data_IF_912329785519
#
_entry.id   IF_912329785519
#
_cell.length_a   1.000
_cell.length_b   1.000
_cell.length_c   1.000
_cell.angle_alpha   90.00
_cell.angle_beta   90.00
_cell.angle_gamma   90.00
#
_symmetry.space_group_name_H-M   'P 1'
#
loop_
_entity.id
_entity.type
_entity.pdbx_description
1 polymer ?
#
# COMPACT_ATOMS: atom_id res chain seq x y z
N UNK A 1 -14.08 50.59 2.40
CA UNK A 1 -14.03 49.34 2.13
C UNK A 1 -12.70 48.82 1.68
N UNK A 2 -11.64 48.04 2.10
CA UNK A 2 -10.23 47.69 1.55
C UNK A 2 -10.91 45.75 1.22
N UNK A 3 -10.22 45.41 -0.36
CA UNK A 3 -10.41 44.20 -0.45
C UNK A 3 -9.45 43.64 0.86
N UNK A 4 -10.39 42.85 0.69
CA UNK A 4 -9.69 41.70 1.61
C UNK A 4 -8.68 40.49 0.61
N UNK A 5 -7.01 41.12 1.43
CA UNK A 5 -6.44 40.12 0.41
C UNK A 5 -6.57 38.63 1.15
N UNK A 6 -6.64 38.14 0.03
CA UNK A 6 -6.71 36.55 -0.24
C UNK A 6 -5.62 36.04 0.73
N UNK A 7 -5.30 35.18 0.95
CA UNK A 7 -4.37 34.60 1.64
C UNK A 7 -3.31 33.88 0.28
N UNK A 8 -1.84 34.69 0.68
CA UNK A 8 -1.16 33.84 -0.06
C UNK A 8 -1.29 33.03 -0.40
N UNK A 9 -0.68 32.28 -2.23
CA UNK A 9 -0.52 30.94 -2.58
C UNK A 9 0.76 30.50 -1.89
N UNK A 10 0.50 29.97 -1.05
CA UNK A 10 2.03 29.95 0.09
C UNK A 10 1.98 28.18 -0.36
N UNK A 11 2.13 27.88 -1.44
CA UNK A 11 2.27 25.74 -1.64
C UNK A 11 1.40 25.03 -1.73
N UNK A 12 0.66 25.34 -2.72
CA UNK A 12 -0.01 23.85 -3.01
C UNK A 12 1.20 23.26 -3.60
N UNK A 13 2.10 22.66 -2.70
CA UNK A 13 3.38 21.75 -3.22
C UNK A 13 2.04 20.20 -3.05
N UNK A 14 2.31 19.28 -4.23
CA UNK A 14 1.68 17.89 -4.27
C UNK A 14 2.60 17.00 -3.39
N UNK A 15 1.76 16.10 -3.04
CA UNK A 15 2.47 15.28 -1.43
C UNK A 15 3.77 14.07 -2.26
N UNK A 16 3.76 14.79 -3.92
CA UNK A 16 5.14 13.96 -4.26
C UNK A 16 6.30 14.37 -4.27
N UNK A 17 6.54 15.88 -3.83
CA UNK A 17 7.79 16.43 -4.25
C UNK A 17 8.78 17.75 -2.81
N UNK A 18 8.27 17.15 -1.86
CA UNK A 18 8.80 16.87 -0.72
C UNK A 18 10.27 16.07 -0.86
N UNK A 19 11.29 16.51 -0.53
CA UNK A 19 12.16 16.54 -0.13
C UNK A 19 12.11 16.09 1.23
N UNK A 20 12.72 14.83 1.78
CA UNK A 20 12.44 14.35 2.93
C UNK A 20 13.99 15.16 3.72
N UNK A 21 13.54 15.28 4.96
CA UNK A 21 14.97 15.76 5.88
C UNK A 21 16.10 14.28 5.37
N UNK A 22 17.35 14.26 6.38
CA UNK A 22 18.13 13.69 6.11
C UNK A 22 17.82 12.57 6.30
N UNK A 23 17.64 12.25 7.38
CA UNK A 23 17.36 11.01 8.36
C UNK A 23 16.54 9.96 7.13
N UNK A 24 15.85 10.71 6.63
CA UNK A 24 14.70 10.01 5.96
C UNK A 24 15.30 10.10 4.17
N UNK A 25 16.07 10.43 4.03
CA UNK A 25 16.47 10.13 2.51
C UNK A 25 17.01 9.08 1.75
N UNK A 26 17.53 8.29 2.58
CA UNK A 26 17.92 6.59 1.62
C UNK A 26 16.26 6.40 2.82
N UNK A 27 15.86 5.84 3.41
CA UNK A 27 14.86 5.59 3.80
C UNK A 27 13.65 6.05 2.51
N UNK A 28 13.79 6.90 2.11
CA UNK A 28 12.61 7.70 1.28
C UNK A 28 12.54 7.09 0.18
N UNK A 29 13.81 6.58 -0.35
CA UNK A 29 14.62 6.68 -1.89
C UNK A 29 14.34 4.83 -2.21
N UNK A 30 14.48 4.22 -1.08
CA UNK A 30 14.63 2.75 -0.94
C UNK A 30 12.58 2.09 -1.10
N UNK A 31 12.00 2.96 -0.45
CA UNK A 31 10.65 2.75 -0.52
C UNK A 31 10.25 3.14 -1.54
N UNK A 32 10.33 4.18 -2.66
CA UNK A 32 9.82 4.72 -3.86
C UNK A 32 10.51 3.46 -4.79
N UNK A 33 11.94 2.75 -4.59
CA UNK A 33 12.73 2.25 -5.62
C UNK A 33 11.72 1.10 -5.28
N UNK A 34 11.06 0.48 -3.83
CA UNK A 34 10.57 -0.91 -3.75
C UNK A 34 8.84 -1.09 -4.26
N UNK A 35 8.06 0.14 -3.73
CA UNK A 35 6.85 0.60 -4.48
C UNK A 35 6.97 0.21 -6.05
N UNK A 36 8.01 0.46 -6.53
CA UNK A 36 7.88 0.60 -8.23
C UNK A 36 8.42 -0.49 -8.84
N UNK A 37 7.91 -1.74 -8.45
CA UNK A 37 8.70 -3.52 -8.73
C UNK A 37 7.47 -3.87 -9.36
N UNK A 38 8.14 -3.98 -10.53
CA UNK A 38 7.53 -4.93 -11.48
C UNK A 38 7.78 -5.93 -12.47
N UNK A 39 7.47 -6.50 -13.49
CA UNK A 39 8.00 -7.61 -14.18
C UNK A 39 8.96 -6.97 -14.75
N UNK A 40 9.15 -6.26 -14.92
CA UNK A 40 10.66 -5.66 -16.30
C UNK A 40 11.72 -5.10 -15.48
N UNK A 41 11.62 -4.74 -13.95
CA UNK A 41 12.84 -3.83 -13.22
C UNK A 41 12.92 -4.65 -11.88
N UNK A 42 12.60 -5.74 -11.48
CA UNK A 42 12.97 -6.16 -10.44
C UNK A 42 14.08 -6.58 -10.58
N UNK A 43 15.11 -7.00 -11.39
CA UNK A 43 16.23 -7.14 -11.43
C UNK A 43 17.28 -6.13 -10.95
N UNK A 44 16.60 -4.90 -11.95
CA UNK A 44 17.70 -3.66 -11.28
C UNK A 44 17.45 -2.70 -10.28
N UNK A 45 16.25 -3.41 -9.50
CA UNK A 45 15.30 -2.71 -8.52
C UNK A 45 16.37 -3.39 -7.54
N UNK A 46 16.22 -4.75 -7.31
CA UNK A 46 17.10 -5.64 -6.92
C UNK A 46 18.71 -5.09 -6.24
N UNK A 47 19.79 -4.70 -7.56
CA UNK A 47 20.44 -4.16 -7.84
C UNK A 47 20.47 -3.08 -6.90
N UNK A 48 19.76 -2.12 -7.14
CA UNK A 48 19.90 -0.54 -6.21
C UNK A 48 19.83 -0.83 -4.93
N UNK A 49 18.67 -1.65 -4.19
CA UNK A 49 18.38 -2.15 -3.28
C UNK A 49 19.17 -2.77 -2.22
N UNK A 50 19.97 -3.69 -2.68
CA UNK A 50 21.20 -4.51 -2.67
C UNK A 50 22.47 -3.17 -2.43
N UNK A 51 22.82 -2.56 -3.18
CA UNK A 51 23.56 -1.21 -3.22
C UNK A 51 23.65 -0.48 -1.72
N UNK A 52 22.04 -0.17 -1.38
CA UNK A 52 22.03 1.03 -0.32
C UNK A 52 22.15 -0.11 0.88
N UNK A 53 21.74 -1.00 1.00
CA UNK A 53 22.44 -2.01 2.06
C UNK A 53 23.70 -2.50 2.12
N UNK A 54 24.52 -2.59 1.27
CA UNK A 54 25.68 -3.15 1.34
C UNK A 54 26.55 -1.68 1.75
N UNK A 55 26.08 0.09 1.25
CA UNK A 55 26.55 0.78 1.74
C UNK A 55 26.19 1.53 2.62
N UNK A 56 25.98 0.38 3.46
CA UNK A 56 25.22 0.73 5.20
C UNK A 56 24.08 1.85 5.26
N UNK A 57 23.49 2.51 4.47
CA UNK A 57 22.77 3.44 3.97
C UNK A 57 21.34 3.09 4.54
N UNK A 58 20.53 1.72 4.83
CA UNK A 58 20.03 1.65 5.46
C UNK A 58 20.11 0.01 5.77
N UNK A 59 19.05 -0.27 6.98
CA UNK A 59 19.33 -1.90 7.59
C UNK A 59 18.54 -3.10 6.64
N UNK A 60 18.76 -3.95 6.36
CA UNK A 60 18.24 -4.95 5.43
C UNK A 60 16.32 -5.13 6.09
N UNK A 61 16.55 -5.41 7.54
CA UNK A 61 15.37 -5.64 8.15
C UNK A 61 14.52 -4.48 7.78
N UNK A 62 14.70 -2.97 7.27
CA UNK A 62 13.87 -1.86 6.96
C UNK A 62 12.97 -2.40 5.52
N UNK A 63 14.17 -2.60 4.54
CA UNK A 63 14.10 -3.29 3.19
C UNK A 63 13.47 -4.28 3.42
N UNK A 64 12.72 -5.28 3.92
CA UNK A 64 12.04 -6.49 3.88
C UNK A 64 10.81 -6.23 4.40
N UNK A 65 11.01 -5.43 6.05
CA UNK A 65 9.57 -4.65 6.38
C UNK A 65 8.86 -4.46 5.17
N UNK A 66 9.52 -3.37 4.24
CA UNK A 66 8.70 -2.65 3.44
C UNK A 66 8.06 -3.38 2.39
N UNK A 67 8.95 -4.36 2.05
CA UNK A 67 8.83 -5.21 1.09
C UNK A 67 7.16 -5.93 1.37
N UNK A 68 7.36 -6.55 2.82
CA UNK A 68 6.15 -6.88 3.56
C UNK A 68 4.29 -6.37 3.70
N UNK A 69 5.23 -5.07 4.46
CA UNK A 69 3.99 -4.16 3.88
C UNK A 69 3.52 -3.56 2.50
N UNK A 70 4.52 -3.54 1.45
CA UNK A 70 3.86 -3.41 0.29
C UNK A 70 3.19 -4.80 -0.51
N UNK A 71 3.61 -5.73 -0.20
CA UNK A 71 3.01 -6.96 -0.66
C UNK A 71 1.39 -7.17 0.03
N UNK A 72 1.00 -6.60 0.85
CA UNK A 72 -0.06 -6.19 1.50
C UNK A 72 -1.16 -4.96 0.87
N UNK A 73 -0.97 -4.29 0.46
CA UNK A 73 -1.17 -3.27 -0.75
C UNK A 73 -1.60 -3.51 -1.85
N UNK A 74 -0.18 -4.00 -2.67
CA UNK A 74 -0.24 -4.72 -3.74
C UNK A 74 -0.28 -5.99 -3.80
N UNK A 75 -1.68 -6.53 -3.49
CA UNK A 75 -2.31 -8.01 -3.24
C UNK A 75 -2.39 -8.66 -4.47
N UNK A 76 -2.52 -8.00 -5.69
CA UNK A 76 -2.32 -8.52 -6.89
C UNK A 76 -0.71 -9.04 -7.19
N UNK A 77 0.13 -8.39 -6.94
CA UNK A 77 1.34 -8.48 -7.11
C UNK A 77 2.44 -9.31 -6.37
N UNK A 78 1.75 -10.06 -5.10
CA UNK A 78 2.43 -10.63 -4.26
C UNK A 78 3.44 -11.77 -4.57
N UNK A 79 3.47 -12.45 -5.94
CA UNK A 79 4.29 -12.74 -6.54
C UNK A 79 6.10 -11.97 -7.03
N UNK A 80 5.81 -10.85 -7.50
CA UNK A 80 6.58 -9.71 -7.71
C UNK A 80 7.55 -9.43 -6.63
N UNK A 81 6.40 -9.52 -5.04
CA UNK A 81 7.23 -8.73 -3.80
C UNK A 81 7.83 -10.51 -3.40
N UNK A 82 7.67 -11.36 -3.44
CA UNK A 82 8.40 -12.78 -3.18
C UNK A 82 9.20 -13.06 -3.83
N UNK A 83 9.14 -12.89 -5.12
CA UNK A 83 10.85 -12.97 -6.14
C UNK A 83 11.69 -11.64 -5.08
N UNK A 84 10.93 -10.45 -4.88
CA UNK A 84 12.03 -9.32 -4.71
C UNK A 84 12.55 -9.66 -2.85
N UNK A 85 11.92 -10.07 -1.96
CA UNK A 85 12.43 -10.51 -0.96
C UNK A 85 13.04 -11.61 -0.83
N UNK A 86 12.68 -12.95 -1.56
CA UNK A 86 13.94 -13.67 -1.62
C UNK A 86 15.30 -13.00 -2.77
N UNK A 87 15.49 -12.80 -3.52
CA UNK A 87 16.74 -12.37 -4.01
C UNK A 87 17.38 -11.07 -2.98
N UNK A 88 16.80 -10.40 -1.98
CA UNK A 88 17.29 -9.46 -0.74
C UNK A 88 17.94 -10.29 0.10
N UNK A 89 17.10 -11.17 0.42
CA UNK A 89 17.41 -12.07 1.57
C UNK A 89 18.55 -13.08 1.59
N UNK A 90 18.30 -13.96 0.53
CA UNK A 90 19.80 -14.63 0.14
C UNK A 90 20.59 -13.75 -0.11
N UNK A 91 20.95 -12.32 -0.57
CA UNK A 91 22.08 -11.68 -1.68
C UNK A 91 22.93 -10.99 0.22
N UNK A 92 21.84 -11.69 1.67
CA UNK A 92 22.50 -11.12 2.77
C UNK A 92 22.73 -12.62 3.79
N UNK A 93 22.32 -13.68 2.87
CA UNK A 93 22.06 -15.02 4.43
C UNK A 93 21.07 -14.54 5.04
N UNK A 94 20.26 -13.25 5.23
CA UNK A 94 19.08 -12.80 6.44
C UNK A 94 17.89 -13.59 6.13
N UNK A 95 17.15 -14.36 7.31
CA UNK A 95 15.96 -15.11 7.25
C UNK A 95 15.18 -15.01 8.08
N UNK A 96 14.17 -14.24 8.02
CA UNK A 96 13.02 -13.36 8.52
C UNK A 96 11.50 -13.91 8.40
N UNK A 97 10.79 -14.09 9.18
CA UNK A 97 9.05 -14.66 8.62
C UNK A 97 8.95 -13.00 8.38
N UNK A 98 8.01 -12.88 7.10
CA UNK A 98 6.99 -11.63 6.78
C UNK A 98 5.97 -12.01 7.42
N UNK A 99 5.09 -10.65 8.40
CA UNK A 99 4.05 -10.66 8.75
C UNK A 99 2.76 -10.97 7.83
N UNK A 100 2.60 -10.58 6.34
CA UNK A 100 2.11 -11.31 5.79
C UNK A 100 1.99 -12.62 5.25
N UNK A 101 1.16 -13.11 5.38
CA UNK A 101 0.76 -14.80 5.94
C UNK A 101 1.12 -15.53 4.38
N UNK A 102 0.25 -14.70 3.30
CA UNK A 102 0.47 -14.96 1.71
C UNK A 102 1.88 -14.50 1.50
N UNK A 103 2.66 -14.26 1.82
CA UNK A 103 4.04 -13.62 1.45
C UNK A 103 4.69 -14.75 2.29
N UNK A 104 4.77 -14.96 3.31
CA UNK A 104 5.68 -15.97 4.05
C UNK A 104 5.13 -17.55 3.27
N UNK A 105 3.91 -17.63 2.98
CA UNK A 105 3.53 -18.94 2.36
C UNK A 105 3.92 -18.95 0.59
N UNK A 106 4.16 -18.30 -0.28
CA UNK A 106 4.68 -18.39 -1.25
C UNK A 106 6.01 -18.83 -1.11
N UNK A 107 7.00 -17.90 -0.22
CA UNK A 107 8.40 -18.04 -0.18
C UNK A 107 8.55 -19.44 0.61
N UNK A 108 7.87 -19.81 1.33
CA UNK A 108 7.48 -21.39 1.65
C UNK A 108 7.64 -22.14 0.44
N UNK A 109 6.40 -22.29 -0.43
CA UNK A 109 6.46 -23.23 -1.63
C UNK A 109 7.90 -22.63 -2.97
N UNK A 110 8.07 -21.79 -2.88
CA UNK A 110 9.25 -20.89 -3.35
C UNK A 110 10.37 -21.97 -2.88
N UNK A 111 10.70 -22.56 -1.86
CA UNK A 111 11.80 -23.01 -0.58
C UNK A 111 12.47 -22.31 -0.07
N UNK A 112 12.12 -21.35 0.09
CA UNK A 112 12.65 -20.54 1.38
C UNK A 112 12.45 -20.97 2.19
N UNK A 113 13.74 -21.18 3.80
CA UNK A 113 13.21 -22.21 5.00
C UNK A 113 12.59 -21.27 6.14
N UNK A 114 11.81 -21.15 6.19
CA UNK A 114 11.17 -20.54 7.68
C UNK A 114 11.10 -21.31 8.22
N UNK A 115 11.67 -20.90 9.43
CA UNK A 115 11.83 -21.68 10.55
C UNK A 115 10.17 -21.94 11.62
N UNK A 116 9.70 -22.96 11.90
CA UNK A 116 8.55 -23.47 12.71
C UNK A 116 7.36 -22.70 11.63
N UNK A 117 7.34 -22.85 10.58
CA UNK A 117 6.48 -22.29 9.36
C UNK A 117 5.95 -23.77 9.15
N UNK A 118 4.40 -23.87 9.04
CA UNK A 118 3.23 -24.25 8.25
C UNK A 118 2.57 -23.69 7.27
N UNK A 119 2.29 -24.04 6.50
CA UNK A 119 0.91 -23.01 5.28
C UNK A 119 0.17 -23.92 5.55
N UNK A 120 -0.99 -22.64 5.90
CA UNK A 120 -2.22 -23.03 5.84
C UNK A 120 -3.21 -22.48 4.49
N UNK A 121 -2.55 -22.33 3.58
CA UNK A 121 -2.84 -22.04 2.22
C UNK A 121 -2.65 -22.59 1.06
N UNK A 122 -3.15 -22.86 -0.26
CA UNK A 122 -2.37 -23.48 -0.50
C UNK A 122 -1.45 -22.00 -2.05
N UNK A 123 -0.54 -22.92 -2.51
CA UNK A 123 -0.67 -22.02 -3.48
C UNK A 123 -0.83 -20.94 -4.52
N UNK A 124 -1.86 -22.09 -5.03
CA UNK A 124 -2.95 -21.10 -5.80
C UNK A 124 -3.87 -20.37 -5.54
N UNK A 125 -4.10 -20.81 -4.13
CA UNK A 125 -5.35 -20.20 -3.63
C UNK A 125 -4.35 -18.51 -2.88
N UNK A 126 -2.94 -18.08 -3.20
CA UNK A 126 -2.27 -17.69 -2.37
C UNK A 126 -2.12 -16.59 -4.02
N UNK A 127 -2.08 -17.01 -5.04
CA UNK A 127 -1.58 -16.83 -6.75
C UNK A 127 -3.11 -15.70 -7.00
N UNK A 128 -4.21 -16.23 -6.45
CA UNK A 128 -5.80 -15.66 -6.97
C UNK A 128 -6.22 -15.11 -5.48
N UNK A 129 -6.64 -13.83 -5.42
CA UNK A 129 -7.24 -13.58 -4.53
C UNK A 129 -8.91 -13.54 -3.94
N UNK A 130 -9.40 -14.87 -5.33
CA UNK A 130 -10.58 -14.82 -5.04
C UNK A 130 -10.63 -16.80 -5.53
N UNK A 131 -11.09 -17.56 -5.19
CA UNK A 131 -11.63 -18.65 -5.76
C UNK A 131 -12.03 -18.47 -7.35
N UNK A 132 -11.52 -19.07 -8.65
CA UNK A 132 -11.62 -19.11 -9.45
C UNK A 132 -13.02 -18.87 -10.49
N UNK A 133 -13.44 -19.97 -9.03
CA UNK A 133 -15.28 -19.82 -9.73
C UNK A 133 -15.85 -19.09 -8.76
N UNK A 134 -15.38 -17.94 -7.75
CA UNK A 134 -16.25 -17.25 -7.72
C UNK A 134 -16.02 -15.68 -8.67
N UNK A 135 -17.51 -15.11 -8.58
CA UNK A 135 -17.69 -14.12 -9.18
C UNK A 135 -16.95 -13.01 -9.02
N UNK A 136 -16.14 -12.27 -7.27
CA UNK A 136 -15.28 -11.76 -7.01
C UNK A 136 -13.56 -12.21 -7.84
N UNK A 137 -13.39 -13.07 -8.60
CA UNK A 137 -12.42 -13.16 -8.91
C UNK A 137 -12.41 -13.08 -10.26
N UNK A 138 -13.46 -12.85 -11.27
CA UNK A 138 -13.43 -11.92 -12.39
C UNK A 138 -13.76 -10.70 -12.32
N UNK A 139 -14.32 -10.25 -11.41
CA UNK A 139 -14.59 -8.73 -10.70
C UNK A 139 -13.15 -7.98 -10.72
N UNK A 140 -12.30 -8.75 -9.87
CA UNK A 140 -10.64 -8.07 -9.40
C UNK A 140 -10.25 -8.34 -10.61
N UNK A 141 -10.08 -9.16 -11.67
CA UNK A 141 -9.14 -8.84 -12.60
C UNK A 141 -9.99 -8.67 -13.53
N UNK A 142 -11.04 -7.32 -13.97
CA UNK A 142 -11.42 -6.96 -14.30
C UNK A 142 -12.59 -7.52 -15.55
N UNK A 143 -12.78 -8.79 -15.50
CA UNK A 143 -13.41 -9.74 -16.86
C UNK A 143 -14.66 -9.63 -16.88
N UNK A 144 -15.12 -8.58 -17.13
CA UNK A 144 -16.31 -8.02 -17.27
C UNK A 144 -17.35 -8.96 -18.20
N UNK A 145 -16.57 -9.41 -19.13
CA UNK A 145 -17.49 -10.68 -19.78
C UNK A 145 -17.42 -11.88 -19.59
N UNK A 146 -16.34 -12.37 -18.93
CA UNK A 146 -16.62 -13.40 -18.35
C UNK A 146 -17.75 -13.61 -17.10
N UNK A 147 -17.60 -12.67 -16.42
CA UNK A 147 -18.57 -12.37 -15.57
C UNK A 147 -20.01 -12.39 -15.78
N UNK A 148 -20.20 -11.78 -17.18
CA UNK A 148 -21.71 -11.80 -17.62
C UNK A 148 -22.01 -12.84 -18.01
N UNK A 149 -21.25 -13.62 -18.42
CA UNK A 149 -21.28 -15.36 -19.02
C UNK A 149 -21.23 -16.06 -18.39
N UNK A 150 -20.73 -16.44 -16.95
CA UNK A 150 -20.77 -17.26 -16.15
C UNK A 150 -21.48 -17.21 -14.87
N UNK A 151 -21.92 -15.47 -14.80
CA UNK A 151 -23.04 -15.22 -13.06
C UNK A 151 -24.02 -14.29 -14.01
N UNK A 152 -24.74 -14.82 -14.70
CA UNK A 152 -26.10 -13.91 -15.07
C UNK A 152 -27.30 -13.61 -14.46
N UNK A 153 -27.07 -14.37 -13.06
CA UNK A 153 -28.11 -14.06 -12.00
C UNK A 153 -27.77 -13.57 -11.04
N UNK A 154 -26.23 -12.82 -11.02
CA UNK A 154 -25.41 -12.34 -9.91
C UNK A 154 -26.33 -11.08 -8.88
N UNK A 155 -26.53 -11.72 -7.52
CA UNK A 155 -26.82 -11.18 -6.79
C UNK A 155 -25.96 -9.52 -6.51
N UNK A 156 -26.14 -8.60 -7.22
CA UNK A 156 -25.39 -6.93 -7.36
C UNK A 156 -25.48 -6.94 -6.16
N UNK A 157 -26.13 -6.88 -5.08
CA UNK A 157 -26.13 -6.06 -3.61
C UNK A 157 -26.06 -7.38 -2.41
N UNK A 158 -25.37 -8.84 -3.05
CA UNK A 158 -25.45 -9.62 -2.00
C UNK A 158 -23.80 -9.66 -1.69
N UNK A 159 -23.42 -9.79 -0.38
CA UNK A 159 -22.20 -10.16 -0.02
C UNK A 159 -21.90 -11.21 -0.30
N UNK A 160 -20.26 -11.29 -0.48
CA UNK A 160 -19.16 -12.47 -1.09
C UNK A 160 -18.07 -12.75 -0.27
N UNK A 161 -18.29 -13.37 0.61
CA UNK A 161 -16.52 -12.90 1.25
C UNK A 161 -16.96 -11.70 2.59
N UNK A 162 -17.88 -11.42 2.34
CA UNK A 162 -17.87 -10.16 3.45
C UNK A 162 -17.69 -9.12 2.91
N UNK A 163 -17.72 -8.98 1.30
CA UNK A 163 -17.66 -7.96 0.51
C UNK A 163 -18.69 -7.46 -0.82
N UNK A 164 -19.61 -7.02 -1.27
CA UNK A 164 -19.99 -6.64 -2.29
C UNK A 164 -19.62 -7.01 -3.73
N UNK A 165 -20.45 -7.17 -4.82
CA UNK A 165 -19.81 -7.03 -6.01
C UNK A 165 -18.95 -5.53 -6.26
N UNK A 166 -19.41 -5.01 -6.22
CA UNK A 166 -19.91 -3.13 -6.46
C UNK A 166 -18.32 -3.06 -5.77
N UNK A 167 -18.42 -3.53 -4.52
CA UNK A 167 -17.05 -2.88 -3.41
C UNK A 167 -15.73 -3.36 -3.17
N UNK A 168 -15.84 -4.77 -4.12
CA UNK A 168 -14.79 -5.44 -4.98
C UNK A 168 -14.35 -4.75 -6.44
N UNK A 169 -15.47 -4.29 -7.28
CA UNK A 169 -14.73 -3.54 -8.37
C UNK A 169 -14.23 -2.11 -7.89
N UNK A 170 -14.87 -1.80 -6.71
CA UNK A 170 -14.24 -0.36 -6.19
C UNK A 170 -13.00 -0.24 -5.82
N UNK A 171 -12.53 -1.42 -4.47
CA UNK A 171 -11.87 -1.62 -3.83
C UNK A 171 -9.91 -1.92 -5.04
N UNK A 172 -10.49 -2.98 -5.86
CA UNK A 172 -9.66 -2.98 -7.07
C UNK A 172 -9.22 -2.47 -8.22
N UNK A 173 -9.87 -1.38 -8.69
CA UNK A 173 -10.07 0.12 -9.68
C UNK A 173 -10.64 -0.83 -11.04
N UNK A 174 -11.26 -2.01 -10.67
CA UNK A 174 -12.07 -2.52 -12.03
C UNK A 174 -13.04 -2.00 -12.40
N UNK A 175 -12.73 -0.88 -13.25
CA UNK A 175 -14.01 -0.18 -14.06
C UNK A 175 -14.71 -0.63 -14.80
N UNK A 176 -14.37 -1.85 -15.52
CA UNK A 176 -15.26 -2.65 -16.53
C UNK A 176 -16.55 -2.95 -15.59
N UNK A 177 -16.12 -3.59 -14.95
CA UNK A 177 -16.97 -4.05 -13.98
C UNK A 177 -18.04 -3.43 -13.39
N UNK A 178 -16.79 -2.30 -12.40
CA UNK A 178 -18.16 -1.23 -12.02
C UNK A 178 -19.10 -0.78 -12.25
N UNK A 179 -18.56 -0.25 -13.60
CA UNK A 179 -19.71 0.14 -14.58
C UNK A 179 -20.96 -1.01 -15.10
N UNK A 180 -20.50 -1.93 -15.11
CA UNK A 180 -21.38 -3.21 -15.58
C UNK A 180 -22.16 -2.70 -14.39
N UNK A 181 -21.79 -3.10 -12.99
CA UNK A 181 -22.66 -3.25 -11.80
C UNK A 181 -23.26 -2.01 -11.08
N UNK A 182 -23.09 -0.80 -11.54
CA UNK A 182 -23.63 0.18 -11.28
C UNK A 182 -24.55 0.11 -12.22
N UNK A 183 -24.70 0.16 -13.53
CA UNK A 183 -25.86 0.00 -14.62
C UNK A 183 -26.74 -0.96 -14.51
N UNK A 184 -26.38 -2.27 -13.56
CA UNK A 184 -27.57 -2.73 -13.35
C UNK A 184 -28.49 -3.11 -11.87
N UNK A 185 -27.88 -1.35 -11.24
CA UNK A 185 -28.13 -1.17 -10.19
C UNK A 185 -27.60 -1.01 -8.99
N UNK A 186 -26.76 -1.84 -8.86
CA UNK A 186 -26.07 -1.94 -7.69
C UNK A 186 -25.62 -0.71 -6.80
N UNK A 187 -25.35 -0.84 -5.56
CA UNK A 187 -25.78 -0.08 -4.37
C UNK A 187 -24.35 0.70 -4.18
N UNK A 188 -23.75 1.75 -3.45
CA UNK A 188 -22.86 1.83 -2.45
C UNK A 188 -23.06 0.98 -0.89
N UNK A 189 -21.50 0.52 -0.32
CA UNK A 189 -22.10 0.09 0.91
C UNK A 189 -21.25 1.37 1.53
N UNK A 190 -21.76 1.66 3.06
CA UNK A 190 -20.71 2.50 3.93
C UNK A 190 -19.41 2.28 4.02
N UNK A 191 -18.93 0.89 3.12
CA UNK A 191 -17.19 0.98 2.91
C UNK A 191 -16.59 1.24 1.35
N UNK A 192 -17.01 1.93 0.80
CA UNK A 192 -17.10 2.07 -0.62
C UNK A 192 -15.96 3.00 -0.97
N UNK A 193 -16.20 4.30 -0.15
CA UNK A 193 -15.58 5.52 0.24
C UNK A 193 -13.92 5.05 0.16
N UNK A 194 -14.04 4.48 1.37
CA UNK A 194 -12.84 3.84 1.74
C UNK A 194 -12.32 2.86 0.78
N UNK A 195 -12.43 1.89 0.21
CA UNK A 195 -12.44 0.81 -1.37
C UNK A 195 -11.64 1.92 -2.25
N UNK A 196 -12.59 2.81 -2.25
CA UNK A 196 -12.35 3.90 -3.63
C UNK A 196 -10.52 4.20 -3.01
N UNK A 197 -10.87 4.88 -2.18
CA UNK A 197 -9.23 5.30 -1.89
C UNK A 197 -8.16 4.74 -1.75
N UNK A 198 -8.35 3.38 -1.24
CA UNK A 198 -7.30 2.38 -1.50
C UNK A 198 -7.20 2.08 -2.78
N UNK A 199 -8.18 1.41 -3.32
CA UNK A 199 -7.93 1.24 -5.06
C UNK A 199 -7.36 1.95 -6.13
N UNK A 200 -7.34 3.29 -5.95
CA UNK A 200 -6.38 4.31 -6.55
C UNK A 200 -7.44 4.78 -7.95
N UNK A 201 -7.93 4.13 -8.40
CA UNK A 201 -8.62 4.69 -9.53
C UNK A 201 -8.92 5.36 -9.69
N UNK A 202 -8.81 6.53 -10.81
CA UNK A 202 -9.09 8.23 -10.31
C UNK A 202 -10.58 8.32 -11.22
N UNK A 203 -11.05 7.45 -12.20
CA UNK A 203 -12.05 7.42 -12.69
C UNK A 203 -13.12 7.22 -11.81
N UNK A 204 -13.16 6.13 -11.10
CA UNK A 204 -14.00 5.87 -10.35
C UNK A 204 -14.26 6.55 -8.73
N UNK A 205 -13.38 6.79 -8.66
CA UNK A 205 -13.21 8.22 -7.20
C UNK A 205 -13.99 9.32 -7.95
N UNK A 206 -13.50 10.03 -9.23
CA UNK A 206 -14.46 11.27 -9.53
C UNK A 206 -15.85 10.77 -9.95
N UNK A 207 -16.24 9.46 -10.62
CA UNK A 207 -17.67 9.24 -10.60
C UNK A 207 -17.94 8.81 -9.29
N UNK A 208 -17.81 8.57 -8.23
CA UNK A 208 -18.39 8.26 -7.23
C UNK A 208 -18.89 9.91 -6.40
N UNK A 209 -17.66 10.97 -6.78
CA UNK A 209 -17.90 12.48 -6.45
C UNK A 209 -18.99 12.88 -6.89
N UNK A 210 -18.87 12.74 -8.25
CA UNK A 210 -20.32 13.15 -8.69
C UNK A 210 -21.75 12.66 -8.47
N UNK A 211 -21.68 11.15 -7.96
CA UNK A 211 -22.90 10.71 -7.76
C UNK A 211 -23.07 11.06 -5.85
N UNK A 212 -21.97 11.88 -5.39
CA UNK A 212 -22.36 12.57 -4.31
C UNK A 212 -21.92 12.31 -3.31
N UNK A 213 -20.75 11.39 -3.26
CA UNK A 213 -20.14 10.80 -2.12
C UNK A 213 -19.30 11.70 -1.54
N UNK A 214 -19.36 11.55 -0.19
CA UNK A 214 -18.36 12.78 0.43
C UNK A 214 -17.13 11.70 0.84
N UNK A 215 -15.56 12.19 0.87
CA UNK A 215 -14.44 11.12 1.11
C UNK A 215 -14.15 11.69 2.60
N UNK A 216 -14.34 12.02 3.62
CA UNK A 216 -14.11 12.11 5.02
C UNK A 216 -13.20 11.83 5.45
N UNK A 217 -12.40 12.58 5.94
CA UNK A 217 -10.98 11.86 6.85
C UNK A 217 -10.43 10.47 5.76
N UNK A 218 -10.26 10.35 4.85
CA UNK A 218 -9.70 9.33 3.93
C UNK A 218 -7.80 9.66 3.11
N UNK A 219 -7.47 10.89 3.86
CA UNK A 219 -6.04 11.65 3.21
C UNK A 219 -5.14 10.63 3.79
N UNK A 220 -5.20 10.39 5.21
CA UNK A 220 -4.02 9.32 5.45
C UNK A 220 -4.46 7.93 4.86
N UNK A 221 -5.65 7.15 4.22
CA UNK A 221 -5.44 6.23 3.36
C UNK A 221 -5.52 6.50 1.90
N UNK A 222 -5.56 7.37 1.71
CA UNK A 222 -5.06 7.62 0.14
C UNK A 222 -3.14 7.71 0.31
N UNK A 223 -2.67 8.05 1.27
CA UNK A 223 -1.18 8.30 1.45
C UNK A 223 -0.74 7.08 1.67
N UNK A 224 -1.53 6.08 2.62
CA UNK A 224 -1.04 5.00 2.57
C UNK A 224 -1.10 3.83 1.66
N UNK A 225 -1.72 4.26 1.33
CA UNK A 225 -1.78 3.29 -0.03
C UNK A 225 -1.22 4.04 -1.93
N UNK A 226 -0.59 5.03 -1.13
CA UNK A 226 0.42 6.21 -2.37
C UNK A 226 -0.52 6.23 -3.55
N UNK A 227 -1.71 6.17 -2.78
CA UNK A 227 -2.53 6.98 -4.11
C UNK A 227 -2.89 9.10 -4.16
N UNK A 228 -1.50 9.31 -4.39
CA UNK A 228 -1.43 11.14 -4.01
C UNK A 228 -1.69 11.97 -4.57
N UNK A 229 -2.45 11.62 -6.32
CA UNK A 229 -3.31 12.64 -6.83
C UNK A 229 -4.80 12.25 -5.87
N UNK A 230 -4.92 11.20 -5.41
CA UNK A 230 -6.41 10.77 -4.45
C UNK A 230 -5.81 12.34 -3.36
N UNK A 231 -4.69 12.13 -2.91
CA UNK A 231 -4.63 12.42 -1.81
C UNK A 231 -4.56 14.23 -2.10
N UNK A 232 -4.12 14.31 -2.73
CA UNK A 232 -3.85 15.99 -3.29
C UNK A 232 -5.13 16.55 -3.81
N UNK A 233 -6.27 15.78 -4.30
CA UNK A 233 -7.78 16.19 -4.40
C UNK A 233 -8.41 16.49 -3.29
N UNK A 234 -8.31 15.46 -2.46
CA UNK A 234 -8.38 15.30 -0.64
C UNK A 234 -8.02 16.81 0.36
N UNK A 235 -7.07 16.86 0.12
CA UNK A 235 -6.11 18.18 0.36
C UNK A 235 -6.83 19.57 -0.24
N UNK A 236 -7.13 19.49 -1.56
CA UNK A 236 -7.58 20.82 -2.46
C UNK A 236 -8.95 21.10 -1.96
N UNK A 237 -10.21 20.11 -2.05
CA UNK A 237 -11.06 19.77 -2.20
C UNK A 237 -11.87 20.02 -0.94
N UNK A 238 -11.28 18.99 -0.16
CA UNK A 238 -12.35 18.55 1.29
C UNK A 238 -10.94 19.09 2.53
N UNK A 239 -10.08 19.83 1.73
CA UNK A 239 -9.22 20.41 3.40
C UNK A 239 -8.70 19.62 3.89
N UNK A 240 -8.21 18.41 3.60
CA UNK A 240 -7.98 17.38 4.55
C UNK A 240 -6.27 17.45 4.87
N UNK A 241 -6.04 17.27 6.00
CA UNK A 241 -4.53 17.16 6.01
C UNK A 241 -3.82 15.91 6.92
N UNK A 242 -2.38 15.27 6.36
CA UNK A 242 -2.15 14.02 7.36
C UNK A 242 -1.98 14.78 8.61
N UNK A 243 -1.96 13.68 9.22
CA UNK A 243 -1.76 14.06 11.36
C UNK A 243 -0.94 12.78 11.95
N UNK A 244 -0.73 11.87 11.12
CA UNK A 244 0.14 10.79 11.46
C UNK A 244 1.64 10.39 10.74
N UNK A 245 2.75 10.85 11.61
CA UNK A 245 3.72 10.74 11.34
C UNK A 245 4.20 8.96 11.68
N UNK A 246 3.77 8.46 12.94
CA UNK A 246 3.98 6.89 13.24
C UNK A 246 3.11 6.04 11.46
N UNK A 247 2.25 6.64 11.23
CA UNK A 247 1.24 5.80 10.05
C UNK A 247 2.20 6.14 8.81
N UNK A 248 2.66 7.47 8.63
CA UNK A 248 3.40 7.24 7.31
C UNK A 248 4.75 6.36 7.17
N UNK A 249 5.75 6.63 8.52
CA UNK A 249 6.26 6.06 8.32
C UNK A 249 6.46 4.27 8.12
N UNK A 250 5.27 3.96 9.03
CA UNK A 250 4.47 2.60 8.76
C UNK A 250 4.50 1.93 7.09
N UNK A 251 3.58 2.93 6.98
CA UNK A 251 3.35 2.73 5.26
C UNK A 251 4.65 3.29 4.71
N UNK A 252 5.65 3.41 4.87
CA UNK A 252 6.89 3.81 4.04
C UNK A 252 6.76 5.11 3.49
N UNK A 253 5.58 6.01 3.36
CA UNK A 253 6.23 7.59 3.18
C UNK A 253 6.56 8.66 4.09
N UNK A 254 8.08 8.45 4.17
CA UNK A 254 9.15 9.25 4.84
C UNK A 254 9.39 10.64 4.01
N UNK A 255 8.34 11.12 2.69
CA UNK A 255 8.23 12.41 2.56
C UNK A 255 7.22 12.63 2.89
N UNK A 256 5.99 12.20 3.39
CA UNK A 256 4.66 12.61 4.43
C UNK A 256 5.86 12.88 5.79
N UNK A 257 6.11 11.75 6.16
CA UNK A 257 6.68 12.09 7.78
C UNK A 257 7.67 13.37 8.06
N UNK A 258 8.39 13.29 6.76
CA UNK A 258 9.27 14.51 7.13
C UNK A 258 8.97 15.58 7.02
N UNK A 259 7.93 16.07 5.98
CA UNK A 259 6.75 17.21 6.44
C UNK A 259 6.35 17.25 7.27
N UNK A 260 5.59 16.64 7.69
CA UNK A 260 4.73 16.68 9.45
C UNK A 260 5.72 17.03 10.36
N UNK A 261 7.12 15.91 10.79
CA UNK A 261 8.03 16.60 11.82
C UNK A 261 8.42 18.01 11.65
N UNK A 262 8.56 18.38 10.38
CA UNK A 262 8.85 20.17 9.83
C UNK A 262 7.59 21.14 10.49
N UNK A 263 6.89 20.48 10.43
CA UNK A 263 5.92 21.22 10.42
C UNK A 263 5.39 21.70 12.22
N UNK A 264 5.75 20.82 12.64
CA UNK A 264 5.87 20.75 14.45
C UNK A 264 4.93 19.71 14.96
N UNK A 265 4.64 18.88 14.06
CA UNK A 265 3.34 17.39 14.42
C UNK A 265 4.09 17.11 15.85
N UNK A 266 2.83 16.82 16.78
CA UNK A 266 3.80 16.44 18.12
C UNK A 266 4.46 14.94 18.10
N UNK A 267 5.56 15.18 18.69
CA UNK A 267 6.66 14.23 18.47
C UNK A 267 6.51 13.13 19.52
N UNK A 268 5.42 13.54 20.92
CA UNK A 268 5.29 12.56 21.83
C UNK A 268 4.05 11.46 21.18
N UNK A 269 3.39 11.53 20.08
CA UNK A 269 2.44 10.79 19.37
C UNK A 269 3.89 9.73 18.70
N UNK A 270 4.67 9.99 18.60
CA UNK A 270 6.42 9.41 17.98
C UNK A 270 6.83 8.08 18.61
N UNK A 271 6.59 8.35 20.20
CA UNK A 271 7.38 7.86 20.71
C UNK A 271 7.30 6.36 20.89
N UNK A 272 6.20 5.51 20.63
CA UNK A 272 5.95 4.34 20.40
C UNK A 272 6.33 3.20 18.69
N UNK A 273 6.61 4.20 18.07
CA UNK A 273 7.42 3.85 16.63
C UNK A 273 8.84 3.97 17.09
N UNK A 274 9.21 5.31 17.54
CA UNK A 274 10.70 5.69 18.01
C UNK A 274 11.41 4.67 18.30
N UNK A 275 10.48 3.96 19.47
CA UNK A 275 10.99 3.37 20.12
C UNK A 275 10.95 1.47 19.56
N UNK A 276 10.19 1.31 18.93
CA UNK A 276 10.36 0.53 17.73
C UNK A 276 11.54 0.30 17.11
N UNK A 277 11.66 1.56 16.37
CA UNK A 277 12.62 1.62 15.62
C UNK A 277 14.26 1.13 16.54
N UNK A 278 14.10 2.36 17.72
CA UNK A 278 15.26 2.51 18.29
C UNK A 278 16.14 0.95 19.05
N UNK A 279 14.40 0.64 19.32
CA UNK A 279 15.01 -1.10 20.18
C UNK A 279 15.60 -1.75 18.73
N UNK A 280 14.70 -1.88 17.20
CA UNK A 280 15.59 -3.29 16.48
C UNK A 280 17.44 -2.31 16.36
N UNK A 281 17.46 -0.75 16.32
CA UNK A 281 18.67 -0.75 16.15
C UNK A 281 19.77 -1.14 17.50
N UNK A 282 19.02 -0.54 18.34
CA UNK A 282 20.00 -0.71 20.44
C UNK A 282 20.08 -2.37 20.33
N UNK A 283 19.04 -3.29 19.75
CA UNK A 283 19.39 -4.72 20.18
C UNK A 283 20.59 -5.03 19.10
N UNK A 284 20.69 -4.70 18.01
CA UNK A 284 22.15 -4.76 17.08
C UNK A 284 23.04 -4.22 17.84
N UNK A 285 23.24 -2.82 17.96
CA UNK A 285 24.47 -3.01 18.50
C UNK A 285 25.42 -3.58 19.82
N UNK A 286 24.33 -4.02 20.58
CA UNK A 286 25.09 -5.24 21.78
C UNK A 286 24.85 -6.36 20.92
N UNK A 287 24.06 -7.18 19.63
CA UNK A 287 24.69 -8.38 19.67
C UNK A 287 26.04 -8.19 18.55
N UNK A 288 26.68 -6.85 17.99
CA UNK A 288 27.75 -6.61 17.59
C UNK A 288 29.23 -6.52 19.02
N UNK A 289 28.78 -6.36 20.10
CA UNK A 289 29.78 -6.56 20.92
C UNK A 289 29.91 -7.73 21.75
N UNK A 290 29.33 -8.89 21.54
CA UNK A 290 29.46 -10.10 22.39
C UNK A 290 30.12 -11.09 21.21
N UNK A 291 31.17 -10.71 20.53
CA UNK A 291 31.88 -11.79 20.28
C UNK A 291 33.53 -11.45 20.38
#
# INVERSE_FOLDING_TARGET
>A
MSLSEQPSNENLRNYSNHKPIKVFEYPDQASKIIFGVNSNNIIQISSQIIELITTHKIPIQMVLYLIDIFSQIHAKEIKLFSELYQKISNAFSYINEPKNKRLATLLYYQGFKLENFEPKMKEEEIMNLYPTDSPLYYITWDKVNDLKSKFPNLGINQEIDDITPLDCAIRYGSELCFNYLKNLGAEYTKYSEKYCVQGGNKEIFMQMIEEGKTFDNMINTALNYRNYEIADYLKTNFYQTPDSITESMYFGNYEIASYLLSNGEDINKIYNLFHFIFIIVLSHSLSFNIY
#
